data_IF_827427230970
#
_entry.id   IF_827427230970
#
_cell.length_a   1.000
_cell.length_b   1.000
_cell.length_c   1.000
_cell.angle_alpha   90.00
_cell.angle_beta   90.00
_cell.angle_gamma   90.00
#
_symmetry.space_group_name_H-M   'P 1'
#
loop_
_entity.id
_entity.type
_entity.pdbx_description
1 polymer ?
#
# COMPACT_ATOMS: atom_id res chain seq x y z
N UNK A 1 -2.75 -26.28 -3.32
CA UNK A 1 -2.10 -24.83 -4.22
C UNK A 1 -1.08 -24.29 -3.26
N UNK A 2 -0.13 -23.87 -3.45
CA UNK A 2 1.34 -23.35 -3.58
C UNK A 2 1.04 -22.25 -2.87
N UNK A 3 1.22 -21.71 -1.36
CA UNK A 3 0.89 -20.17 -1.21
C UNK A 3 1.81 -19.70 -2.07
N UNK A 4 1.48 -18.64 -3.01
CA UNK A 4 1.89 -18.00 -3.61
C UNK A 4 2.78 -16.77 -2.56
N UNK A 5 3.90 -16.27 -2.47
CA UNK A 5 4.69 -15.57 -1.44
C UNK A 5 4.62 -14.22 -2.17
N UNK A 6 3.84 -14.00 -3.28
CA UNK A 6 3.66 -12.60 -3.71
C UNK A 6 3.91 -12.33 -5.11
N UNK A 7 2.55 -11.51 -5.71
CA UNK A 7 2.19 -11.11 -7.10
C UNK A 7 3.97 -10.49 -7.27
N UNK A 8 4.64 -10.15 -8.38
CA UNK A 8 6.00 -8.99 -8.66
C UNK A 8 5.77 -8.93 -9.93
N UNK A 9 5.51 -7.35 -10.52
CA UNK A 9 5.35 -6.92 -11.98
C UNK A 9 7.34 -6.78 -11.85
N UNK A 10 7.54 -7.40 -13.05
CA UNK A 10 9.12 -6.74 -13.70
C UNK A 10 8.82 -6.05 -14.44
N UNK A 11 9.24 -5.19 -14.89
CA UNK A 11 9.70 -3.69 -15.97
C UNK A 11 10.80 -3.45 -16.12
N UNK A 12 10.96 -4.39 -17.28
CA UNK A 12 12.63 -3.89 -17.72
C UNK A 12 12.44 -4.20 -19.67
N UNK A 13 12.93 -3.06 -20.63
CA UNK A 13 13.14 -3.55 -21.61
C UNK A 13 13.71 -4.53 -22.28
N UNK A 14 14.84 -5.40 -21.74
CA UNK A 14 15.28 -6.32 -21.71
C UNK A 14 14.82 -7.66 -20.74
N UNK A 15 13.75 -7.81 -20.33
CA UNK A 15 13.03 -8.44 -19.52
C UNK A 15 13.36 -10.25 -20.32
N UNK A 16 13.46 -10.49 -21.54
CA UNK A 16 13.64 -11.45 -22.55
C UNK A 16 14.93 -12.03 -22.07
N UNK A 17 15.79 -11.63 -21.55
CA UNK A 17 17.56 -11.59 -21.68
C UNK A 17 17.33 -12.17 -19.59
N UNK A 18 16.59 -12.05 -19.19
CA UNK A 18 16.53 -11.77 -17.91
C UNK A 18 15.94 -13.38 -16.83
N UNK A 19 15.49 -14.41 -18.27
CA UNK A 19 14.82 -15.55 -17.65
C UNK A 19 15.22 -16.56 -16.83
N UNK A 20 16.90 -16.43 -15.91
CA UNK A 20 17.07 -17.07 -15.60
C UNK A 20 17.02 -16.48 -13.97
N UNK A 21 16.76 -15.12 -13.70
CA UNK A 21 16.59 -14.78 -12.75
C UNK A 21 14.55 -14.62 -12.60
N UNK A 22 14.41 -14.63 -13.24
CA UNK A 22 12.49 -15.13 -13.45
C UNK A 22 12.29 -16.21 -13.14
N UNK A 23 12.98 -17.55 -13.36
CA UNK A 23 12.61 -18.77 -12.88
C UNK A 23 13.33 -18.82 -11.44
N UNK A 24 14.13 -18.40 -11.03
CA UNK A 24 14.45 -18.41 -9.79
C UNK A 24 13.91 -17.44 -9.01
N UNK A 25 12.72 -16.65 -9.32
CA UNK A 25 12.04 -16.08 -7.83
C UNK A 25 10.70 -16.71 -8.02
N UNK A 26 10.33 -17.59 -9.35
CA UNK A 26 9.07 -18.53 -9.38
C UNK A 26 9.47 -19.64 -8.59
N UNK A 27 10.49 -20.54 -8.69
CA UNK A 27 10.98 -21.21 -7.67
C UNK A 27 10.81 -20.92 -6.31
N UNK A 28 11.44 -19.72 -5.94
CA UNK A 28 11.21 -19.14 -4.60
C UNK A 28 9.38 -18.98 -3.80
N UNK A 29 9.07 -19.21 -5.21
CA UNK A 29 7.19 -19.06 -5.07
C UNK A 29 6.44 -17.86 -5.28
N UNK A 30 7.42 -17.05 -6.18
CA UNK A 30 7.00 -15.55 -6.23
C UNK A 30 6.07 -16.01 -7.74
N UNK A 31 4.61 -14.96 -7.77
CA UNK A 31 4.14 -15.54 -9.14
C UNK A 31 4.53 -13.59 -9.90
N UNK A 32 5.34 -13.94 -11.19
CA UNK A 32 5.75 -12.86 -12.28
C UNK A 32 4.70 -12.92 -13.17
N UNK A 33 4.49 -11.14 -13.13
CA UNK A 33 4.34 -10.34 -14.47
C UNK A 33 5.12 -9.72 -14.83
N UNK A 34 5.46 -9.58 -16.26
CA UNK A 34 6.48 -8.79 -17.07
C UNK A 34 5.95 -7.59 -17.51
N UNK A 35 6.73 -6.06 -18.07
CA UNK A 35 6.23 -5.61 -18.99
C UNK A 35 7.72 -5.02 -19.60
N UNK A 36 7.74 -4.51 -20.81
CA UNK A 36 8.48 -4.33 -21.78
C UNK A 36 9.23 -2.33 -21.55
N UNK A 37 8.04 -1.84 -21.17
CA UNK A 37 8.03 0.12 -20.77
C UNK A 37 6.95 0.25 -19.75
N UNK A 38 7.45 1.43 -19.91
CA UNK A 38 6.43 2.14 -18.37
C UNK A 38 5.48 1.84 -18.82
N UNK A 39 4.65 1.95 -20.19
CA UNK A 39 3.30 2.70 -19.95
C UNK A 39 2.06 1.26 -20.49
N UNK A 40 3.04 0.03 -20.65
CA UNK A 40 2.50 -1.10 -20.25
C UNK A 40 2.21 -1.80 -18.43
N UNK A 41 3.77 -0.94 -17.91
CA UNK A 41 3.46 -1.38 -16.65
C UNK A 41 2.09 -0.63 -16.09
N UNK A 42 2.07 0.85 -16.01
CA UNK A 42 0.93 1.56 -16.05
C UNK A 42 -0.03 0.59 -16.79
N UNK A 43 -0.41 0.64 -17.38
CA UNK A 43 -1.67 -0.13 -17.79
C UNK A 43 -2.13 -1.35 -17.51
N UNK A 44 -1.25 -2.50 -16.78
CA UNK A 44 -1.15 -3.89 -15.98
C UNK A 44 -1.67 -3.27 -14.51
N UNK A 45 -0.88 -2.15 -13.93
CA UNK A 45 -0.94 -1.64 -12.81
C UNK A 45 -2.42 -1.10 -12.29
N UNK A 46 -2.89 -0.95 -13.71
CA UNK A 46 -4.97 -0.45 -13.31
C UNK A 46 -5.44 -1.35 -13.30
N UNK A 47 -5.17 -2.44 -13.63
CA UNK A 47 -6.06 -3.69 -14.22
C UNK A 47 -5.76 -5.05 -13.06
N UNK A 48 -4.64 -4.87 -12.78
CA UNK A 48 -4.52 -5.76 -11.59
C UNK A 48 -3.60 -5.05 -10.36
N UNK A 49 -3.61 -6.26 -9.21
CA UNK A 49 -2.89 -5.84 -7.85
C UNK A 49 -1.51 -6.81 -7.91
N UNK A 50 -0.20 -6.02 -7.72
CA UNK A 50 1.20 -6.17 -7.54
C UNK A 50 1.63 -6.12 -6.32
N UNK A 51 2.15 -7.15 -5.49
CA UNK A 51 2.50 -6.75 -3.98
C UNK A 51 3.94 -6.18 -4.43
N UNK A 52 4.63 -6.29 -5.42
CA UNK A 52 6.13 -5.59 -5.67
C UNK A 52 6.17 -5.47 -6.74
N UNK A 53 6.61 -4.35 -7.48
CA UNK A 53 7.44 -3.86 -8.98
C UNK A 53 9.02 -3.88 -9.21
N UNK A 54 9.20 -4.85 -9.44
CA UNK A 54 10.91 -4.65 -9.70
C UNK A 54 10.61 -3.44 -11.24
N UNK A 55 11.40 -2.26 -11.29
CA UNK A 55 11.61 -1.11 -12.17
C UNK A 55 12.84 -0.87 -12.69
N UNK A 56 13.40 -1.52 -14.31
CA UNK A 56 14.57 -0.52 -14.64
C UNK A 56 14.49 0.85 -15.26
N UNK A 57 15.41 1.67 -14.50
CA UNK A 57 15.76 3.17 -14.95
C UNK A 57 15.56 3.21 -16.28
N UNK A 58 16.67 1.94 -17.14
CA UNK A 58 17.34 2.96 -18.27
C UNK A 58 16.47 1.95 -19.34
N UNK A 59 15.03 2.95 -19.90
CA UNK A 59 14.09 2.33 -20.82
C UNK A 59 13.89 3.40 -21.69
N UNK A 60 13.67 2.75 -23.09
CA UNK A 60 13.06 3.71 -24.81
C UNK A 60 11.97 4.56 -23.95
N UNK A 61 11.61 5.63 -24.31
CA UNK A 61 10.54 6.70 -24.03
C UNK A 61 10.32 6.20 -22.59
N UNK A 62 9.01 6.38 -21.83
CA UNK A 62 9.07 6.26 -20.83
C UNK A 62 10.41 5.83 -19.77
N UNK A 63 11.04 6.55 -19.09
CA UNK A 63 11.91 5.80 -17.90
C UNK A 63 11.50 5.33 -16.70
N UNK A 64 12.47 4.70 -16.09
CA UNK A 64 11.82 4.20 -14.82
C UNK A 64 11.17 5.54 -13.67
N UNK A 65 12.43 7.07 -13.52
CA UNK A 65 11.65 7.91 -12.84
C UNK A 65 10.33 8.16 -13.32
N UNK A 66 9.69 8.27 -14.53
CA UNK A 66 8.39 9.13 -15.14
C UNK A 66 7.71 7.97 -14.76
N UNK A 67 7.62 7.07 -15.10
CA UNK A 67 7.30 5.76 -14.55
C UNK A 67 6.67 5.39 -12.73
N UNK A 68 7.65 5.15 -12.26
CA UNK A 68 7.69 5.50 -10.75
C UNK A 68 6.36 6.41 -10.69
N UNK A 69 6.78 7.64 -10.58
CA UNK A 69 5.81 9.04 -10.76
C UNK A 69 4.76 8.62 -10.79
N UNK A 70 4.21 8.21 -12.21
CA UNK A 70 2.52 7.61 -12.33
C UNK A 70 2.51 6.88 -11.50
N UNK A 71 3.01 5.97 -11.40
CA UNK A 71 2.38 4.59 -10.89
C UNK A 71 2.46 4.98 -9.28
N UNK A 72 3.00 5.75 -8.41
CA UNK A 72 2.88 6.36 -6.93
C UNK A 72 1.40 7.52 -7.47
N UNK A 73 1.32 8.25 -8.63
CA UNK A 73 0.16 8.84 -8.56
C UNK A 73 -1.34 8.05 -8.06
N UNK A 74 -0.96 6.94 -8.86
CA UNK A 74 -2.27 5.89 -9.11
C UNK A 74 -2.35 5.09 -7.28
N UNK A 75 -1.26 4.78 -6.97
CA UNK A 75 -1.20 3.76 -5.72
C UNK A 75 0.14 4.68 -4.96
N UNK A 76 0.03 5.62 -3.90
CA UNK A 76 0.97 5.73 -3.59
C UNK A 76 1.56 4.74 -2.51
N UNK A 77 1.09 3.53 -1.84
CA UNK A 77 1.61 2.85 -0.98
C UNK A 77 2.07 1.46 -2.21
N UNK A 78 2.39 1.59 -3.56
CA UNK A 78 2.66 0.58 -4.44
C UNK A 78 4.36 -0.01 -3.75
N UNK A 79 4.45 -0.93 -3.32
CA UNK A 79 6.37 -1.09 -3.11
C UNK A 79 6.83 -1.24 -4.67
N UNK A 80 8.01 -0.44 -4.86
CA UNK A 80 8.79 -0.45 -5.86
C UNK A 80 10.22 -0.47 -5.80
N UNK A 81 11.10 -1.44 -6.46
CA UNK A 81 12.43 -2.04 -6.09
C UNK A 81 13.30 -1.52 -7.45
N UNK A 82 13.60 -0.22 -7.49
CA UNK A 82 14.26 0.93 -8.73
C UNK A 82 15.69 -0.14 -9.09
N UNK A 83 15.99 -0.80 -10.29
CA UNK A 83 17.14 -1.60 -11.01
C UNK A 83 17.39 -0.39 -11.82
N UNK A 84 19.39 -0.14 -11.71
CA UNK A 84 19.82 0.93 -12.36
C UNK A 84 21.50 0.25 -12.57
N UNK A 85 21.27 0.87 -13.74
CA UNK A 85 23.15 0.67 -14.29
C UNK A 85 24.14 1.99 -13.48
N UNK A 86 23.73 2.93 -12.82
CA UNK A 86 24.40 4.47 -12.58
C UNK A 86 24.08 4.19 -10.85
N UNK A 87 25.08 4.40 -10.34
CA UNK A 87 25.19 5.52 -9.08
C UNK A 87 25.15 6.83 -8.87
N UNK A 88 24.69 7.30 -10.00
CA UNK A 88 24.46 8.88 -10.19
C UNK A 88 23.43 9.43 -8.63
N UNK A 89 23.84 10.43 -8.13
CA UNK A 89 23.87 10.89 -7.01
C UNK A 89 21.91 11.30 -6.95
N UNK A 90 22.45 11.97 -8.31
CA UNK A 90 20.61 13.13 -8.54
C UNK A 90 20.05 11.81 -8.85
N UNK A 91 19.91 10.89 -9.87
CA UNK A 91 18.99 10.24 -9.67
C UNK A 91 18.38 9.34 -8.57
N UNK A 92 19.46 9.04 -7.50
CA UNK A 92 19.02 8.52 -6.25
C UNK A 92 18.29 9.26 -5.25
N UNK A 93 18.35 10.66 -5.60
CA UNK A 93 17.51 11.88 -5.02
C UNK A 93 16.43 12.17 -5.34
N UNK A 94 16.13 11.92 -6.55
CA UNK A 94 15.07 11.98 -7.61
C UNK A 94 14.26 11.01 -6.77
N UNK A 95 14.87 10.14 -7.22
CA UNK A 95 13.97 8.66 -7.17
C UNK A 95 13.33 8.33 -5.34
N UNK A 96 14.35 9.04 -4.29
CA UNK A 96 13.97 9.27 -3.27
C UNK A 96 12.79 9.89 -3.17
N UNK A 97 12.83 11.24 -3.81
CA UNK A 97 11.67 12.52 -3.34
C UNK A 97 10.24 11.77 -4.09
N UNK A 98 10.13 10.42 -4.94
CA UNK A 98 9.37 10.31 -5.65
C UNK A 98 9.15 8.18 -4.77
N UNK A 99 9.45 8.35 -3.73
CA UNK A 99 9.00 7.42 -3.04
C UNK A 99 9.64 6.17 -3.07
N UNK A 100 10.91 5.74 -3.85
CA UNK A 100 11.51 4.06 -4.22
C UNK A 100 11.71 3.85 -2.66
N UNK A 101 10.96 2.36 -2.63
CA UNK A 101 11.06 1.36 -1.36
C UNK A 101 12.55 1.03 -1.10
N UNK A 102 13.54 0.74 -2.35
CA UNK A 102 14.81 -0.09 -2.32
C UNK A 102 15.80 0.30 -4.25
N UNK A 103 17.16 0.37 -4.07
CA UNK A 103 17.57 0.85 -5.19
C UNK A 103 18.29 -0.96 -5.40
N UNK A 104 18.67 -0.96 -6.61
CA UNK A 104 19.60 -2.40 -7.12
C UNK A 104 20.24 -1.50 -8.34
N UNK A 105 21.70 -1.97 -7.96
CA UNK A 105 22.85 -1.65 -9.08
C UNK A 105 23.39 -2.75 -10.12
N UNK A 106 22.77 -3.08 -11.40
CA UNK A 106 23.49 -3.65 -12.14
C UNK A 106 25.03 -3.61 -12.29
N UNK A 107 25.41 -5.16 -12.18
CA UNK A 107 24.82 -6.08 -12.93
C UNK A 107 24.37 -6.85 -11.46
N UNK A 108 23.31 -7.37 -11.09
CA UNK A 108 22.37 -7.79 -9.89
C UNK A 108 22.83 -9.21 -10.54
N UNK A 109 22.66 -9.74 -9.40
CA UNK A 109 22.25 -11.38 -9.54
C UNK A 109 20.66 -12.40 -8.76
N UNK A 110 20.26 -13.29 -9.03
CA UNK A 110 19.30 -13.90 -8.77
C UNK A 110 19.33 -13.51 -7.26
N UNK A 111 19.85 -14.03 -6.52
CA UNK A 111 19.72 -13.66 -5.06
C UNK A 111 19.60 -12.63 -4.52
N UNK A 112 20.53 -11.80 -5.27
CA UNK A 112 20.37 -10.23 -4.77
C UNK A 112 19.05 -9.59 -4.99
N UNK A 113 18.26 -9.89 -5.57
CA UNK A 113 16.57 -9.23 -6.32
C UNK A 113 15.85 -10.50 -5.10
N UNK A 114 15.80 -11.89 -5.11
CA UNK A 114 15.45 -11.96 -4.30
C UNK A 114 15.10 -11.86 -3.12
N UNK A 115 16.18 -11.45 -2.14
CA UNK A 115 16.46 -10.91 -0.97
C UNK A 115 15.77 -9.39 -0.76
N UNK A 116 16.30 -8.74 -1.54
CA UNK A 116 15.40 -7.83 -1.92
C UNK A 116 14.24 -7.16 -2.05
N UNK A 117 13.75 -8.35 -2.76
CA UNK A 117 12.22 -8.57 -3.00
C UNK A 117 11.33 -8.84 -1.56
N UNK A 118 12.09 -10.36 -1.10
CA UNK A 118 11.56 -10.25 0.26
C UNK A 118 11.61 -9.69 1.30
N UNK A 119 13.12 -8.44 1.67
CA UNK A 119 12.96 -7.69 2.91
C UNK A 119 11.80 -6.49 2.97
N UNK A 120 11.85 -5.86 1.40
CA UNK A 120 10.30 -5.27 1.32
C UNK A 120 9.05 -5.53 1.43
N UNK A 121 8.67 -6.79 1.23
CA UNK A 121 7.62 -7.23 1.36
C UNK A 121 7.45 -7.76 3.45
N UNK A 122 8.45 -8.46 3.45
CA UNK A 122 8.51 -8.39 5.32
C UNK A 122 7.74 -7.12 6.06
N UNK A 123 9.06 -6.04 5.55
CA UNK A 123 8.91 -4.59 6.02
C UNK A 123 8.02 -4.38 5.74
N UNK A 124 7.10 -4.11 5.14
CA UNK A 124 6.06 -3.83 4.92
C UNK A 124 4.49 -4.67 5.33
N UNK A 125 4.35 -6.11 5.27
CA UNK A 125 3.90 -6.67 5.97
C UNK A 125 3.92 -6.46 7.74
N UNK A 126 4.89 -6.14 8.14
CA UNK A 126 5.64 -5.99 9.41
C UNK A 126 4.66 -4.75 10.01
N UNK A 127 4.83 -3.35 9.09
CA UNK A 127 4.17 -1.88 8.76
C UNK A 127 2.92 -2.38 9.00
N UNK A 128 2.36 -2.60 8.38
CA UNK A 128 0.65 -3.18 8.35
C UNK A 128 0.14 -3.98 9.26
N UNK A 129 0.90 -5.52 9.46
CA UNK A 129 -0.02 -5.87 11.15
C UNK A 129 0.51 -4.66 12.00
N UNK A 130 1.94 -3.78 12.20
CA UNK A 130 1.13 -2.75 12.95
C UNK A 130 0.56 -2.01 13.30
N UNK A 131 0.17 -1.21 11.80
CA UNK A 131 -0.84 -0.34 12.23
C UNK A 131 -1.90 -1.15 12.32
N UNK A 132 -2.79 -1.96 11.51
CA UNK A 132 -3.75 -2.54 11.95
C UNK A 132 -3.76 -2.76 13.73
N UNK A 133 -3.05 -3.15 14.87
CA UNK A 133 -2.84 -3.37 15.51
C UNK A 133 -3.05 -2.22 16.51
N UNK A 134 -2.51 -0.67 16.13
CA UNK A 134 -3.01 0.50 16.71
C UNK A 134 -3.59 0.76 16.43
N UNK A 135 -4.29 0.92 15.02
CA UNK A 135 -5.87 1.26 14.82
C UNK A 135 -6.90 0.11 15.78
N UNK A 136 -7.08 -1.01 15.84
CA UNK A 136 -7.77 -1.57 16.50
C UNK A 136 -8.08 -1.66 18.27
N UNK A 137 -6.95 -0.87 18.96
CA UNK A 137 -6.91 -0.66 20.01
C UNK A 137 -7.67 0.65 20.51
N UNK A 138 -6.87 1.58 19.23
CA UNK A 138 -7.78 2.95 19.46
C UNK A 138 -9.18 2.97 19.34
N UNK A 139 -10.14 1.73 18.30
CA UNK A 139 -11.39 1.51 17.70
C UNK A 139 -11.95 0.89 19.51
N UNK A 140 -11.58 0.44 20.19
CA UNK A 140 -11.89 -0.20 21.13
C UNK A 140 -12.28 0.79 22.49
N UNK A 141 -10.99 1.73 22.23
CA UNK A 141 -10.68 3.29 23.01
C UNK A 141 -12.13 3.97 22.72
N UNK A 142 -12.64 4.02 21.40
CA UNK A 142 -13.50 4.80 21.11
C UNK A 142 -15.15 4.19 21.66
N UNK A 143 -15.00 2.93 21.22
CA UNK A 143 -16.58 1.81 21.85
C UNK A 143 -16.62 1.85 22.98
N UNK A 144 -15.28 1.74 23.91
CA UNK A 144 -15.93 2.06 25.70
C UNK A 144 -16.07 3.14 25.80
N UNK A 145 -15.83 4.27 24.90
CA UNK A 145 -16.09 5.67 25.42
C UNK A 145 -17.45 6.09 25.08
N UNK A 146 -17.82 5.25 23.86
CA UNK A 146 -19.45 5.51 23.49
C UNK A 146 -20.01 4.77 24.59
N UNK A 147 -19.95 3.82 25.05
CA UNK A 147 -20.70 3.31 26.67
C UNK A 147 -20.53 4.06 27.35
N UNK A 148 -19.73 4.72 27.60
CA UNK A 148 -19.72 5.71 29.06
C UNK A 148 -20.02 6.77 29.05
N UNK A 149 -20.39 7.40 27.81
CA UNK A 149 -20.51 8.88 27.53
C UNK A 149 -22.12 9.40 27.62
N UNK A 150 -22.57 10.31 28.55
CA UNK A 150 -23.66 10.81 29.09
C UNK A 150 -23.96 12.02 28.59
N UNK A 151 -23.14 12.61 28.49
CA UNK A 151 -23.32 14.53 27.44
C UNK A 151 -23.15 15.19 26.08
N UNK A 152 -23.50 15.44 26.10
CA UNK A 152 -23.65 16.11 24.37
C UNK A 152 -22.33 16.57 23.89
N UNK A 153 -21.29 17.17 25.27
CA UNK A 153 -19.82 17.85 24.42
C UNK A 153 -18.95 16.68 24.83
N UNK A 154 -19.31 15.70 24.85
CA UNK A 154 -18.24 14.38 24.77
C UNK A 154 -18.86 13.78 23.14
N UNK A 155 -19.88 13.82 23.19
CA UNK A 155 -20.38 12.97 22.05
C UNK A 155 -19.31 14.23 20.56
N UNK A 156 -19.05 15.56 20.85
CA UNK A 156 -18.45 16.04 19.48
C UNK A 156 -17.02 15.81 19.60
N UNK A 157 -16.58 15.26 20.39
CA UNK A 157 -15.05 14.60 20.52
C UNK A 157 -15.09 13.17 20.02
N UNK A 158 -15.91 12.17 19.97
CA UNK A 158 -15.89 11.42 19.36
C UNK A 158 -15.99 11.35 18.33
N UNK A 159 -17.22 12.34 17.24
CA UNK A 159 -17.95 12.83 16.32
C UNK A 159 -15.97 13.25 15.45
N UNK A 160 -15.46 14.30 15.93
CA UNK A 160 -14.09 14.42 15.75
C UNK A 160 -13.06 13.56 15.29
N UNK A 161 -13.10 12.52 16.18
CA UNK A 161 -11.99 11.68 16.44
C UNK A 161 -12.46 10.33 14.95
N UNK A 162 -14.26 9.55 14.67
CA UNK A 162 -14.20 9.24 13.66
C UNK A 162 -14.29 10.13 12.54
N UNK A 163 -14.26 11.20 12.47
CA UNK A 163 -13.98 12.13 11.08
C UNK A 163 -12.75 11.69 10.27
N UNK A 164 -11.63 11.84 11.83
CA UNK A 164 -9.81 12.07 11.51
C UNK A 164 -10.02 10.64 10.89
N UNK A 165 -10.78 9.34 11.75
CA UNK A 165 -10.49 8.18 10.98
C UNK A 165 -10.90 8.19 9.88
N UNK A 166 -11.98 8.35 8.93
CA UNK A 166 -12.43 8.49 7.66
C UNK A 166 -11.31 9.19 6.70
N UNK A 167 -10.94 10.10 7.43
CA UNK A 167 -9.84 10.81 6.24
C UNK A 167 -8.74 9.86 6.34
N UNK A 168 -8.26 9.23 7.79
CA UNK A 168 -6.94 8.47 7.43
C UNK A 168 -7.10 6.75 6.76
N UNK A 169 -8.40 6.47 6.72
CA UNK A 169 -9.33 5.17 5.87
C UNK A 169 -8.71 5.33 4.26
N UNK A 170 -8.90 6.58 4.04
CA UNK A 170 -8.73 6.75 2.21
C UNK A 170 -7.39 6.60 1.85
N UNK A 171 -6.32 6.70 3.36
CA UNK A 171 -5.18 6.19 2.89
C UNK A 171 -4.88 5.09 2.91
N UNK A 172 -5.36 4.28 2.86
CA UNK A 172 -5.06 2.68 3.48
C UNK A 172 -6.76 1.55 2.81
N UNK A 173 -7.48 2.66 1.87
CA UNK A 173 -8.57 1.82 1.11
C UNK A 173 -8.15 0.77 0.07
N UNK A 174 -7.26 1.26 -0.43
CA UNK A 174 -6.69 -0.34 -1.56
C UNK A 174 -5.52 -1.33 -0.86
N UNK A 175 -5.81 -1.43 0.57
CA UNK A 175 -5.07 -2.49 1.48
C UNK A 175 -5.64 -3.42 2.13
N UNK A 176 -5.42 -4.39 2.10
CA UNK A 176 -5.65 -5.42 2.92
C UNK A 176 -6.47 -5.06 4.64
N UNK A 177 -6.03 -4.03 5.10
CA UNK A 177 -5.97 -3.41 6.13
C UNK A 177 -7.51 -2.53 6.22
N UNK A 178 -7.48 -2.06 4.55
CA UNK A 178 -8.56 -1.57 4.07
C UNK A 178 -10.38 -1.89 4.63
N UNK A 179 -10.43 -3.17 4.23
CA UNK A 179 -11.16 -4.05 4.45
C UNK A 179 -12.03 -4.40 5.74
N UNK A 180 -10.69 -4.49 6.69
CA UNK A 180 -11.01 -4.41 8.02
C UNK A 180 -11.71 -3.41 8.67
N UNK A 181 -10.38 -2.33 8.48
CA UNK A 181 -11.11 -0.58 8.60
C UNK A 181 -12.53 -0.01 8.60
N UNK A 182 -12.84 -0.39 7.05
CA UNK A 182 -14.29 0.10 6.56
C UNK A 182 -15.31 -0.74 7.33
N UNK A 183 -15.02 -2.21 7.52
CA UNK A 183 -15.76 -3.07 8.81
C UNK A 183 -16.01 -2.31 9.93
N UNK A 184 -15.54 -1.83 10.55
CA UNK A 184 -15.19 -1.26 11.75
C UNK A 184 -15.74 0.02 11.92
N UNK A 185 -15.19 0.96 11.21
CA UNK A 185 -15.86 2.33 10.44
C UNK A 185 -17.44 2.36 10.50
N UNK A 186 -17.78 1.25 10.00
CA UNK A 186 -19.36 1.02 9.55
C UNK A 186 -19.72 1.10 10.86
N UNK A 187 -19.44 -0.03 11.52
CA UNK A 187 -19.93 -0.72 13.29
C UNK A 187 -19.93 0.75 13.33
N UNK A 188 -18.90 1.29 14.13
CA UNK A 188 -19.15 2.44 14.97
C UNK A 188 -20.31 3.93 14.74
N UNK A 189 -20.49 4.02 13.28
CA UNK A 189 -20.77 4.63 12.52
C UNK A 189 -22.81 4.08 12.64
N UNK A 190 -22.39 3.06 12.60
CA UNK A 190 -23.95 2.39 13.32
C UNK A 190 -24.69 2.64 14.67
N UNK A 191 -23.30 2.75 15.92
CA UNK A 191 -23.81 2.30 17.03
C UNK A 191 -24.06 4.20 17.15
N UNK A 192 -23.29 5.11 16.79
CA UNK A 192 -23.69 6.05 16.92
C UNK A 192 -24.77 6.44 16.05
N UNK A 193 -25.07 6.04 15.06
CA UNK A 193 -26.40 6.90 14.59
C UNK A 193 -27.71 6.17 15.84
N UNK A 194 -27.33 4.95 16.08
CA UNK A 194 -28.45 4.43 17.04
C UNK A 194 -28.84 5.34 18.11
N UNK A 195 -27.09 5.56 18.81
CA UNK A 195 -27.39 6.32 20.09
C UNK A 195 -28.02 7.69 19.67
N UNK A 196 -27.71 8.68 18.63
CA UNK A 196 -28.26 9.40 18.69
C UNK A 196 -29.67 9.36 18.60
N UNK A 197 -30.28 8.52 17.29
CA UNK A 197 -32.02 8.03 17.47
C UNK A 197 -32.56 7.80 18.55
N UNK A 198 -31.93 7.69 19.84
CA UNK A 198 -32.40 7.15 21.19
C UNK A 198 -32.56 8.15 21.73
N UNK A 199 -31.59 8.75 21.95
CA UNK A 199 -32.09 10.04 22.84
C UNK A 199 -31.85 11.50 22.38
N UNK A 200 -31.97 11.87 21.53
CA UNK A 200 -32.40 12.76 20.73
C UNK A 200 -33.55 13.07 19.53
N UNK A 201 -34.32 12.01 19.48
CA UNK A 201 -35.44 11.61 18.50
C UNK A 201 -36.49 12.82 19.43
N UNK A 202 -36.01 13.49 20.55
CA UNK A 202 -37.34 14.11 21.09
C UNK A 202 -37.12 15.71 20.63
N UNK A 203 -36.37 16.00 20.18
CA UNK A 203 -35.68 17.50 20.17
C UNK A 203 -36.51 17.82 18.91
N UNK A 204 -37.47 17.82 18.47
CA UNK A 204 -38.88 18.82 17.32
C UNK A 204 -39.03 20.04 18.14
N UNK A 205 -38.36 20.89 17.81
CA UNK A 205 -38.51 22.05 18.63
C UNK A 205 -40.17 22.64 18.77
N UNK A 206 -40.34 22.69 20.45
CA UNK A 206 -41.48 23.34 20.20
C UNK A 206 -41.14 24.21 21.74
#
# INVERSE_FOLDING_TARGET
MKNSRGHILWVDDEIEHLKPHILFLEEKGYELSKATNGHDAITLCKSNQYDLILLDHSMPGMDGIETLAELKKYRSSQLIIMITKTEDEWLMDEAISEQVDQFLIKPVNPNQIFMACKQSLEKNKLSEEKATTDYLKQFQQIDNAIEYTINADDWWKLYDRLTDWQIKFDTYRDTGLGNILEEQINSCNREFTSFIDSNYKSWDGS
#
